data_IF_877888704480
#
_entry.id   IF_877888704480
#
_cell.length_a   1.000
_cell.length_b   1.000
_cell.length_c   1.000
_cell.angle_alpha   90.00
_cell.angle_beta   90.00
_cell.angle_gamma   90.00
#
_symmetry.space_group_name_H-M   'P 1'
#
loop_
_entity.id
_entity.type
_entity.pdbx_description
1 polymer ?
#
# COMPACT_ATOMS: atom_id res chain seq x y z
N UNK A 1 -3.23 26.80 7.66
CA UNK A 1 -3.51 26.04 8.57
C UNK A 1 -3.37 24.94 7.44
N UNK A 2 -2.78 24.04 8.67
CA UNK A 2 -2.55 22.53 7.53
C UNK A 2 -3.62 21.44 8.58
N UNK A 3 -4.82 21.15 7.94
CA UNK A 3 -5.53 20.34 8.74
C UNK A 3 -5.19 18.91 9.00
N UNK A 4 -5.23 18.52 10.60
CA UNK A 4 -4.51 17.75 10.70
C UNK A 4 -5.26 16.24 9.92
N UNK A 5 -5.03 15.31 9.42
CA UNK A 5 -5.20 13.99 8.61
C UNK A 5 -5.50 13.28 10.01
N UNK A 6 -6.64 12.72 10.39
CA UNK A 6 -7.34 12.28 11.44
C UNK A 6 -6.01 10.38 11.36
N UNK A 7 -5.34 9.97 12.62
CA UNK A 7 -4.92 9.16 12.19
C UNK A 7 -5.12 7.78 12.52
N UNK A 8 -6.68 8.06 12.47
CA UNK A 8 -7.76 6.84 13.13
C UNK A 8 -8.99 7.12 11.84
N UNK A 9 -9.00 7.71 10.83
CA UNK A 9 -10.12 7.40 10.16
C UNK A 9 -10.22 6.55 8.92
N UNK A 10 -11.22 6.31 9.28
CA UNK A 10 -11.75 4.92 8.24
C UNK A 10 -11.51 6.08 6.97
N UNK A 11 -11.30 5.49 5.60
CA UNK A 11 -10.83 6.33 4.49
C UNK A 11 -12.49 5.87 3.53
N UNK A 12 -13.24 6.70 4.03
CA UNK A 12 -13.93 7.94 3.92
C UNK A 12 -14.64 8.44 2.69
N UNK A 13 -14.99 7.32 1.41
CA UNK A 13 -15.55 7.31 0.34
C UNK A 13 -14.09 7.58 -0.26
N UNK A 14 -12.61 6.57 -0.34
CA UNK A 14 -11.82 6.28 -1.14
C UNK A 14 -12.05 5.70 -2.64
N UNK A 15 -11.62 6.46 -3.72
CA UNK A 15 -12.23 6.04 -5.34
C UNK A 15 -11.31 4.81 -5.19
N UNK A 16 -11.75 3.90 -5.71
CA UNK A 16 -11.67 2.58 -6.50
C UNK A 16 -10.47 3.21 -7.71
N UNK A 17 -9.10 2.74 -7.46
CA UNK A 17 -8.26 2.90 -8.79
C UNK A 17 -7.19 1.96 -8.74
N UNK A 18 -7.19 1.17 -10.56
CA UNK A 18 -6.42 0.38 -10.76
C UNK A 18 -5.06 0.32 -10.68
N UNK A 19 -4.68 -0.15 -10.54
CA UNK A 19 -3.20 -0.55 -10.06
C UNK A 19 -2.17 -0.33 -11.28
N UNK A 20 -2.34 -0.32 -12.44
CA UNK A 20 -1.66 0.15 -13.69
C UNK A 20 -1.75 1.67 -13.87
N UNK A 21 -3.39 2.26 -13.59
CA UNK A 21 -3.75 3.58 -13.17
C UNK A 21 -2.60 4.42 -12.60
N UNK A 22 -2.12 3.76 -11.31
CA UNK A 22 -1.20 4.07 -10.32
C UNK A 22 0.40 4.44 -10.49
N UNK A 23 0.26 3.46 -11.33
CA UNK A 23 2.04 2.98 -11.98
C UNK A 23 2.00 4.03 -12.93
N UNK A 24 1.16 4.38 -13.78
CA UNK A 24 1.44 5.55 -15.43
C UNK A 24 0.94 6.80 -14.84
N UNK A 25 0.26 7.38 -13.55
CA UNK A 25 0.38 8.39 -12.96
C UNK A 25 -0.34 8.63 -11.85
N UNK A 26 0.68 8.39 -10.86
CA UNK A 26 0.46 8.47 -9.55
C UNK A 26 0.59 9.79 -8.72
N UNK A 27 1.17 10.74 -9.75
CA UNK A 27 1.17 12.19 -8.95
C UNK A 27 -0.78 12.60 -9.22
N UNK A 28 -1.54 12.06 -9.96
CA UNK A 28 -3.09 12.31 -9.76
C UNK A 28 -3.72 12.18 -8.90
N UNK A 29 -3.35 10.96 -7.98
CA UNK A 29 -3.73 10.16 -6.61
C UNK A 29 -2.93 10.82 -5.71
N UNK A 30 -2.04 11.46 -5.42
CA UNK A 30 -1.16 12.12 -4.26
C UNK A 30 -2.27 12.82 -3.66
N UNK A 31 -2.61 12.93 -2.25
CA UNK A 31 -3.30 13.54 -1.21
C UNK A 31 -4.76 13.31 -1.34
N UNK A 32 -5.08 12.22 -2.17
CA UNK A 32 -6.52 11.82 -2.24
C UNK A 32 -6.60 10.20 -1.96
N UNK A 33 -7.70 10.34 -1.02
CA UNK A 33 -8.15 9.19 -0.38
C UNK A 33 -8.74 7.81 -1.82
N UNK A 34 -8.13 6.71 -2.09
CA UNK A 34 -7.67 5.79 -3.00
C UNK A 34 -8.24 4.38 -2.36
N UNK A 35 -8.47 3.54 -3.00
CA UNK A 35 -8.64 1.93 -3.02
C UNK A 35 -8.11 1.39 -3.71
N UNK A 36 -6.90 0.48 -3.59
CA UNK A 36 -6.52 -0.60 -4.58
C UNK A 36 -6.97 -1.83 -4.20
N UNK A 37 -7.39 -2.93 -4.75
CA UNK A 37 -7.68 -3.80 -4.70
C UNK A 37 -6.29 -4.89 -5.79
N UNK A 38 -6.73 -6.17 -4.31
CA UNK A 38 -5.89 -7.36 -4.95
C UNK A 38 -3.83 -7.22 -4.95
N UNK A 39 -3.78 -6.11 -3.87
CA UNK A 39 -2.65 -5.91 -3.48
C UNK A 39 -1.66 -7.20 -2.62
N UNK A 40 -0.75 -7.55 -2.75
CA UNK A 40 0.08 -8.11 -1.68
C UNK A 40 0.97 -7.54 -0.66
N UNK A 41 0.53 -7.84 1.01
CA UNK A 41 1.38 -6.80 1.47
C UNK A 41 1.95 -7.84 2.47
N UNK A 42 2.94 -6.98 3.03
CA UNK A 42 4.13 -7.54 4.34
C UNK A 42 4.86 -6.34 4.72
N UNK A 43 4.98 -7.07 6.14
CA UNK A 43 6.01 -6.90 6.98
C UNK A 43 7.47 -6.65 6.52
N UNK A 44 8.16 -5.67 6.66
CA UNK A 44 9.22 -5.38 5.82
C UNK A 44 10.58 -4.97 6.57
N UNK A 45 9.91 -4.21 7.80
CA UNK A 45 11.31 -3.93 8.91
C UNK A 45 9.77 -2.95 10.12
N UNK A 46 10.42 -2.78 11.14
CA UNK A 46 9.81 -2.33 12.37
C UNK A 46 9.04 -0.89 11.77
N UNK A 47 7.60 -0.69 12.03
CA UNK A 47 7.31 -0.16 11.72
C UNK A 47 7.23 0.13 9.78
N UNK A 48 7.26 -0.27 9.14
CA UNK A 48 7.70 -0.72 8.00
C UNK A 48 7.00 -1.83 7.30
N UNK A 49 5.80 -1.47 6.27
CA UNK A 49 4.86 -2.07 5.86
C UNK A 49 4.57 -2.08 4.26
N UNK A 50 5.07 -2.80 3.65
CA UNK A 50 5.11 -2.94 2.23
C UNK A 50 4.00 -4.17 1.28
N UNK A 51 2.74 -3.21 0.33
CA UNK A 51 2.19 -3.79 -0.74
C UNK A 51 2.60 -3.78 -2.24
N UNK A 52 2.95 -5.02 -2.86
CA UNK A 52 2.93 -4.75 -4.41
C UNK A 52 1.70 -5.23 -5.15
N UNK A 53 1.52 -5.03 -6.23
CA UNK A 53 0.69 -5.78 -7.15
C UNK A 53 1.45 -6.56 -8.35
N UNK A 54 0.40 -7.63 -8.63
CA UNK A 54 0.82 -8.58 -10.05
C UNK A 54 1.29 -8.30 -11.02
N UNK A 55 0.00 -7.05 -11.73
CA UNK A 55 -0.17 -6.41 -12.61
C UNK A 55 0.69 -5.03 -13.10
N UNK A 56 1.12 -4.81 -11.84
CA UNK A 56 1.43 -3.55 -12.16
C UNK A 56 3.42 -3.22 -11.24
N UNK A 57 3.97 -2.80 -11.63
CA UNK A 57 5.33 -2.33 -10.99
C UNK A 57 5.44 -0.96 -10.20
N UNK A 58 4.53 -1.42 -9.19
CA UNK A 58 4.14 -0.19 -8.04
C UNK A 58 4.56 -1.54 -6.34
N UNK A 59 5.10 0.18 -5.79
CA UNK A 59 5.85 -0.63 -4.23
C UNK A 59 4.68 0.60 -3.09
N UNK A 60 3.50 0.31 -2.80
CA UNK A 60 2.87 1.06 -1.70
C UNK A 60 3.58 0.80 -0.34
N UNK A 61 4.08 1.93 0.49
CA UNK A 61 4.87 1.67 1.51
C UNK A 61 3.86 2.67 2.92
N UNK A 62 3.55 2.05 3.88
CA UNK A 62 3.02 2.17 5.03
C UNK A 62 4.30 2.63 6.65
N UNK A 63 3.73 3.66 7.25
CA UNK A 63 4.41 3.44 8.36
C UNK A 63 3.63 2.53 9.42
N UNK A 64 1.90 2.53 9.42
CA UNK A 64 1.64 1.88 9.69
C UNK A 64 0.13 1.12 9.29
N UNK A 65 -0.08 0.06 9.78
CA UNK A 65 -1.46 -0.64 9.58
C UNK A 65 -2.53 -0.64 10.07
N UNK A 66 -3.71 -0.20 9.90
CA UNK A 66 -5.17 -0.26 10.04
C UNK A 66 -6.10 -1.41 9.81
N UNK A 67 -6.57 -2.15 10.66
CA UNK A 67 -7.16 -1.75 12.06
C UNK A 67 -6.23 -2.90 12.44
N UNK A 68 -5.43 -2.82 13.50
CA UNK A 68 -4.68 -3.84 14.60
C UNK A 68 -4.64 -4.53 14.20
N UNK A 69 -6.08 -5.40 14.20
CA UNK A 69 -6.15 -7.11 13.98
C UNK A 69 -5.28 -7.21 12.11
N UNK A 70 -5.54 -6.09 11.53
CA UNK A 70 -4.92 -6.71 10.31
C UNK A 70 -2.83 -6.50 10.57
N UNK A 71 -2.76 -5.54 11.31
CA UNK A 71 -1.30 -5.19 11.60
C UNK A 71 -0.70 -6.65 12.18
N UNK A 72 -1.35 -7.58 12.74
CA UNK A 72 -0.97 -8.43 13.67
C UNK A 72 -1.14 -9.79 12.64
N UNK A 73 -2.35 -9.71 11.88
CA UNK A 73 -2.20 -10.50 10.98
C UNK A 73 -1.05 -10.77 9.75
N UNK A 74 -0.48 -9.30 9.43
CA UNK A 74 0.46 -9.59 8.46
C UNK A 74 1.89 -9.97 9.09
N UNK A 75 2.15 -9.26 10.02
CA UNK A 75 2.88 -10.02 11.03
C UNK A 75 3.58 -11.36 11.43
N UNK A 76 2.43 -11.83 11.50
CA UNK A 76 2.24 -13.32 11.93
C UNK A 76 2.65 -14.10 10.52
N UNK A 77 1.63 -13.72 9.98
CA UNK A 77 1.37 -14.59 8.44
C UNK A 77 1.72 -14.28 7.45
N UNK A 78 2.37 -13.09 7.16
CA UNK A 78 2.82 -12.59 5.63
C UNK A 78 4.38 -12.12 6.16
N UNK A 79 5.30 -11.62 6.82
CA UNK A 79 6.44 -12.06 7.45
C UNK A 79 7.72 -12.03 6.57
N UNK A 80 7.18 -13.40 5.86
CA UNK A 80 8.32 -13.98 5.15
C UNK A 80 7.42 -13.41 3.84
N UNK A 81 8.90 -12.68 3.18
CA UNK A 81 8.69 -11.98 1.44
C UNK A 81 8.04 -13.39 0.30
N UNK A 82 9.03 -14.86 0.70
CA UNK A 82 8.38 -15.81 0.01
C UNK A 82 6.85 -16.39 -0.03
N UNK A 83 6.65 -16.16 1.14
CA UNK A 83 4.89 -16.05 1.63
C UNK A 83 3.80 -15.33 1.07
N UNK A 84 4.52 -14.23 1.11
CA UNK A 84 3.55 -13.39 0.47
C UNK A 84 2.94 -13.67 -0.81
N UNK A 85 4.41 -13.82 -1.87
CA UNK A 85 4.02 -14.27 -2.95
C UNK A 85 3.42 -15.60 -3.68
N UNK A 86 3.24 -16.60 -2.58
CA UNK A 86 2.83 -17.78 -3.07
C UNK A 86 1.58 -17.74 -2.12
N UNK A 87 0.94 -16.87 -1.18
CA UNK A 87 -0.43 -17.42 -0.14
C UNK A 87 -1.07 -16.36 -0.49
N UNK A 88 -2.30 -16.64 -1.09
CA UNK A 88 -4.13 -16.09 -1.05
C UNK A 88 -4.22 -15.73 -0.12
N UNK A 89 -3.71 -15.03 1.62
CA UNK A 89 -4.03 -14.53 2.80
C UNK A 89 -3.18 -13.78 2.66
N UNK A 90 -2.23 -13.20 2.13
CA UNK A 90 -1.33 -11.68 1.81
C UNK A 90 -1.72 -11.02 1.20
N UNK A 91 -3.32 -11.07 0.26
CA UNK A 91 -3.17 -10.64 -0.77
C UNK A 91 -5.06 -9.70 -0.09
N UNK A 92 -4.66 -8.30 -0.29
CA UNK A 92 -5.90 -7.65 0.00
C UNK A 92 -6.43 -6.59 0.01
N UNK A 93 -7.45 -5.86 -0.12
CA UNK A 93 -8.03 -4.40 -0.67
C UNK A 93 -7.91 -3.68 0.61
N UNK A 94 -6.60 -2.49 0.12
CA UNK A 94 -6.47 -1.63 1.17
C UNK A 94 -6.55 -0.51 0.62
N UNK A 95 -7.02 0.74 1.42
CA UNK A 95 -6.89 2.54 1.53
C UNK A 95 -6.30 2.98 1.94
N UNK A 96 -5.71 3.92 1.07
CA UNK A 96 -4.79 5.07 1.97
C UNK A 96 -5.01 6.52 1.37
N UNK A 97 -4.35 6.92 1.61
CA UNK A 97 -3.60 8.80 1.12
C UNK A 97 -2.36 8.98 0.75
N UNK A 98 -1.82 8.59 -0.73
CA UNK A 98 -0.36 9.06 -0.98
C UNK A 98 -0.51 10.47 -0.61
N UNK A 99 1.13 10.05 0.62
CA UNK A 99 1.87 11.27 0.76
C UNK A 99 2.89 11.22 0.13
N UNK A 100 3.84 10.45 -0.52
CA UNK A 100 4.75 10.46 -1.45
C UNK A 100 4.85 9.48 -2.70
N UNK A 101 5.34 10.41 -3.76
CA UNK A 101 5.56 9.82 -5.50
C UNK A 101 6.70 9.84 -5.44
N UNK A 102 7.58 8.39 -5.83
CA UNK A 102 9.02 8.64 -6.18
C UNK A 102 8.92 7.65 -7.08
N UNK A 103 9.76 7.23 -7.95
CA UNK A 103 10.35 6.32 -8.83
C UNK A 103 11.98 5.74 -8.40
N UNK A 104 11.84 4.29 -8.37
CA UNK A 104 13.24 3.87 -8.08
C UNK A 104 13.41 2.86 -9.49
N UNK A 105 14.38 2.48 -9.40
CA UNK A 105 14.65 1.32 -10.33
C UNK A 105 15.04 -0.31 -10.37
N UNK A 106 14.82 -1.39 -10.52
CA UNK A 106 14.75 -2.56 -10.41
C UNK A 106 15.29 -3.63 -11.28
N UNK A 107 15.62 -4.32 -10.68
CA UNK A 107 16.34 -5.51 -11.45
C UNK A 107 15.86 -5.36 -13.37
N UNK A 108 17.08 -5.48 -14.11
CA UNK A 108 16.69 -5.35 -15.50
C UNK A 108 16.39 -3.67 -16.14
N UNK A 109 16.86 -2.82 -15.21
CA UNK A 109 16.19 -1.53 -15.68
C UNK A 109 15.44 -0.66 -15.65
N UNK A 110 14.37 -1.98 -14.81
CA UNK A 110 12.88 -1.51 -15.05
C UNK A 110 12.63 0.04 -14.29
N UNK A 111 11.59 0.87 -14.44
CA UNK A 111 11.09 1.83 -13.49
C UNK A 111 9.95 1.07 -12.13
N UNK A 112 9.82 1.66 -11.57
CA UNK A 112 8.59 0.65 -10.50
C UNK A 112 8.49 2.14 -9.85
N UNK A 113 7.37 2.23 -9.41
CA UNK A 113 6.39 3.91 -9.05
C UNK A 113 6.21 3.48 -7.00
N UNK A 114 6.94 4.13 -6.46
CA UNK A 114 7.02 3.89 -5.07
C UNK A 114 6.18 5.03 -4.53
N UNK A 115 5.22 4.46 -3.84
CA UNK A 115 4.05 5.34 -3.41
C UNK A 115 3.66 5.35 -1.91
N UNK A 116 4.16 6.50 -0.79
CA UNK A 116 4.04 6.59 0.57
C UNK A 116 3.06 6.99 0.95
N UNK A 117 2.63 6.25 1.80
CA UNK A 117 1.52 6.83 2.76
C UNK A 117 1.78 6.53 4.22
N UNK A 118 1.24 8.02 5.57
CA UNK A 118 1.63 7.11 6.59
C UNK A 118 0.91 5.88 7.28
N UNK A 119 -0.38 5.49 6.65
CA UNK A 119 -1.11 4.55 7.22
C UNK A 119 -1.60 4.31 6.12
N UNK A 120 -1.90 2.16 5.83
CA UNK A 120 -2.88 1.96 5.14
C UNK A 120 -3.83 0.90 5.95
N UNK A 121 -5.09 1.24 5.55
CA UNK A 121 -6.36 0.82 5.70
C UNK A 121 -6.73 -0.50 5.15
N UNK A 122 -6.43 -1.67 5.76
CA UNK A 122 -6.73 -3.21 5.61
C UNK A 122 -8.42 -3.31 5.18
N UNK A 123 -9.31 -3.39 4.52
CA UNK A 123 -10.88 -3.09 4.11
C UNK A 123 -11.27 -4.39 4.27
N UNK A 124 -10.18 -5.91 3.68
CA UNK A 124 -10.58 -7.06 3.42
C UNK A 124 -9.17 -8.01 2.98
#
# INVERSE_FOLDING_TARGET
MLAAIPAHAEIIGAKVVDAMDLQISPNKYKQKGIEVRGVRCYHADEDEYRCTHTSADIMIMGLNIEPASAKSALEESCGEIRKVFSSPKCRFTIRLYPSLIDQDEISGGQKRTVIGAETIEIVK
#
